data_IF_155032162170
#
_entry.id   IF_155032162170
#
_cell.length_a   1.000
_cell.length_b   1.000
_cell.length_c   1.000
_cell.angle_alpha   90.00
_cell.angle_beta   90.00
_cell.angle_gamma   90.00
#
_symmetry.space_group_name_H-M   'P 1'
#
loop_
_entity.id
_entity.type
_entity.pdbx_description
1 polymer ?
#
# COMPACT_ATOMS: atom_id res chain seq x y z
N UNK A 1 -14.07 -24.22 -22.54
CA UNK A 1 -12.81 -24.18 -23.21
C UNK A 1 -12.36 -23.01 -22.21
N UNK A 2 -11.15 -23.55 -21.05
CA UNK A 2 -10.82 -22.91 -19.90
C UNK A 2 -9.61 -22.71 -20.07
N UNK A 3 -8.94 -21.16 -20.07
CA UNK A 3 -8.01 -20.51 -20.84
C UNK A 3 -7.16 -21.14 -19.00
N UNK A 4 -6.31 -21.62 -19.52
CA UNK A 4 -4.94 -22.11 -18.37
C UNK A 4 -4.27 -20.95 -18.46
N UNK A 5 -4.08 -20.00 -17.62
CA UNK A 5 -3.09 -19.00 -18.08
C UNK A 5 -1.94 -19.11 -17.62
N UNK A 6 -0.70 -19.88 -18.34
CA UNK A 6 -0.03 -20.94 -18.14
C UNK A 6 1.26 -19.86 -18.32
N UNK A 7 1.79 -18.70 -17.37
CA UNK A 7 3.35 -17.91 -17.01
C UNK A 7 3.53 -18.85 -16.28
N UNK A 8 3.91 -20.12 -16.56
CA UNK A 8 5.48 -20.90 -15.67
C UNK A 8 6.36 -20.25 -15.47
N UNK A 9 7.12 -19.91 -13.88
CA UNK A 9 8.29 -19.87 -13.79
C UNK A 9 9.57 -20.62 -14.40
N UNK A 10 10.14 -20.64 -15.31
CA UNK A 10 11.30 -21.58 -15.51
C UNK A 10 11.61 -22.61 -14.08
N UNK A 11 12.29 -23.83 -14.27
CA UNK A 11 12.53 -24.24 -12.97
C UNK A 11 13.73 -23.86 -12.73
N UNK A 12 13.92 -23.86 -11.13
CA UNK A 12 15.29 -23.56 -10.60
C UNK A 12 16.70 -24.68 -11.21
N UNK A 13 17.85 -24.23 -11.44
CA UNK A 13 19.07 -24.79 -11.90
C UNK A 13 18.97 -25.93 -11.32
N UNK A 14 19.53 -27.06 -11.87
CA UNK A 14 19.56 -28.24 -11.19
C UNK A 14 21.02 -28.26 -10.51
N UNK A 15 21.89 -27.47 -10.77
CA UNK A 15 22.94 -27.22 -10.01
C UNK A 15 22.71 -26.17 -8.32
N UNK A 16 21.44 -25.82 -8.06
CA UNK A 16 21.15 -24.81 -7.47
C UNK A 16 20.60 -25.95 -6.62
N UNK A 17 19.54 -26.49 -6.88
CA UNK A 17 19.32 -27.54 -6.18
C UNK A 17 19.74 -28.96 -5.42
N UNK A 18 20.85 -29.00 -6.18
CA UNK A 18 21.91 -29.89 -5.61
C UNK A 18 22.42 -29.60 -4.11
N UNK A 19 22.53 -27.89 -4.42
CA UNK A 19 23.45 -27.47 -3.51
C UNK A 19 22.36 -27.11 -2.13
N UNK A 20 21.33 -26.79 -2.35
CA UNK A 20 19.76 -26.78 -1.71
C UNK A 20 19.87 -28.64 -0.47
N UNK A 21 19.51 -28.74 -1.83
CA UNK A 21 19.38 -30.73 -0.65
C UNK A 21 20.69 -30.85 0.15
N UNK A 22 21.96 -30.23 -0.81
CA UNK A 22 23.49 -30.75 0.30
C UNK A 22 23.26 -29.83 1.93
N UNK A 23 22.95 -28.58 1.68
CA UNK A 23 22.85 -27.66 3.00
C UNK A 23 21.71 -28.64 3.60
N UNK A 24 20.45 -29.26 3.06
CA UNK A 24 19.49 -29.64 4.11
C UNK A 24 20.02 -31.03 4.13
N UNK A 25 20.54 -31.78 3.80
CA UNK A 25 21.77 -33.03 4.45
C UNK A 25 22.57 -32.55 5.56
N UNK A 26 23.46 -31.25 5.23
CA UNK A 26 23.86 -31.24 6.44
C UNK A 26 23.81 -30.61 7.57
N UNK A 27 21.99 -29.53 7.40
CA UNK A 27 21.24 -29.16 8.70
C UNK A 27 20.97 -30.48 9.29
N UNK A 28 20.36 -31.60 8.80
CA UNK A 28 19.51 -32.51 9.85
C UNK A 28 20.57 -33.86 9.40
N UNK A 29 21.20 -34.04 8.99
CA UNK A 29 22.11 -35.37 8.74
C UNK A 29 21.42 -36.68 8.11
N UNK A 30 21.19 -37.41 9.06
CA UNK A 30 20.68 -38.48 8.07
C UNK A 30 19.27 -38.77 8.37
N UNK A 31 18.10 -37.89 9.06
CA UNK A 31 16.88 -37.79 9.35
C UNK A 31 16.55 -37.48 7.57
N UNK A 32 17.52 -36.54 7.03
CA UNK A 32 16.51 -35.63 5.72
C UNK A 32 16.90 -37.12 4.79
N UNK A 33 17.64 -38.15 4.78
CA UNK A 33 17.77 -38.95 3.86
C UNK A 33 17.03 -40.14 4.05
N UNK A 34 16.28 -40.72 5.71
CA UNK A 34 15.10 -41.12 6.01
C UNK A 34 14.04 -40.90 5.48
N UNK A 35 13.88 -39.50 6.21
CA UNK A 35 12.73 -38.79 4.94
C UNK A 35 11.99 -39.38 3.52
N UNK A 36 13.54 -39.71 2.64
CA UNK A 36 13.10 -39.16 1.44
C UNK A 36 13.81 -41.23 0.10
N UNK A 37 13.60 -41.59 1.67
CA UNK A 37 14.25 -43.36 1.50
C UNK A 37 13.41 -43.86 0.51
N UNK A 38 13.78 -44.55 -0.53
CA UNK A 38 12.75 -45.17 -1.27
C UNK A 38 12.32 -44.18 -2.62
N UNK A 39 12.73 -43.17 -2.76
CA UNK A 39 12.27 -41.95 -3.43
C UNK A 39 14.10 -42.04 -4.67
N UNK A 40 13.86 -42.00 -5.78
CA UNK A 40 14.69 -41.49 -7.04
C UNK A 40 14.89 -39.77 -6.59
N UNK A 41 16.70 -39.58 -6.23
CA UNK A 41 17.11 -38.79 -6.01
C UNK A 41 16.68 -37.70 -7.18
N UNK A 42 16.61 -38.10 -8.80
CA UNK A 42 16.56 -37.51 -9.33
C UNK A 42 15.27 -36.70 -9.53
N UNK A 43 14.11 -37.73 -9.35
CA UNK A 43 12.73 -37.25 -9.44
C UNK A 43 12.42 -36.50 -8.04
N UNK A 44 13.03 -36.18 -7.00
CA UNK A 44 12.90 -35.27 -5.67
C UNK A 44 13.39 -34.20 -5.97
N UNK A 45 14.87 -34.19 -6.67
CA UNK A 45 15.46 -32.92 -6.97
C UNK A 45 14.55 -32.15 -8.47
N UNK A 46 14.02 -33.05 -9.26
CA UNK A 46 13.24 -32.08 -10.27
C UNK A 46 11.91 -31.64 -9.53
N UNK A 47 11.26 -32.16 -9.11
CA UNK A 47 10.36 -31.83 -7.82
C UNK A 47 10.65 -30.73 -7.11
N UNK A 48 11.53 -30.65 -6.40
CA UNK A 48 12.21 -29.11 -6.04
C UNK A 48 12.39 -28.16 -7.12
N UNK A 49 12.93 -28.66 -7.60
CA UNK A 49 13.64 -27.70 -9.02
C UNK A 49 11.63 -26.83 -9.46
N UNK A 50 11.26 -27.64 -9.71
CA UNK A 50 9.76 -27.28 -10.13
C UNK A 50 8.64 -26.30 -9.38
N UNK A 51 8.66 -27.23 -8.00
CA UNK A 51 7.86 -26.11 -7.17
C UNK A 51 8.83 -25.05 -6.51
N UNK A 52 10.01 -25.04 -6.26
CA UNK A 52 10.64 -23.68 -6.21
C UNK A 52 10.87 -22.77 -7.52
N UNK A 53 10.03 -22.99 -8.65
CA UNK A 53 9.92 -22.21 -10.06
C UNK A 53 9.48 -20.70 -9.50
N UNK A 54 10.38 -19.55 -9.81
CA UNK A 54 9.95 -18.21 -9.01
C UNK A 54 10.61 -17.83 -7.95
N UNK A 55 10.76 -18.41 -7.24
CA UNK A 55 11.32 -18.22 -5.83
C UNK A 55 13.11 -17.37 -6.24
N UNK A 56 13.18 -16.57 -5.08
CA UNK A 56 14.38 -15.59 -5.50
C UNK A 56 15.42 -15.83 -4.19
N UNK A 57 16.44 -16.59 -4.55
CA UNK A 57 17.62 -16.64 -3.69
C UNK A 57 17.40 -15.50 -2.18
N UNK A 58 16.97 -15.02 -1.96
CA UNK A 58 16.49 -14.51 -0.64
C UNK A 58 15.66 -14.89 -0.34
N UNK A 59 14.81 -15.61 -0.95
CA UNK A 59 13.70 -16.67 -0.22
C UNK A 59 14.12 -17.97 0.03
N UNK A 60 14.74 -18.07 -0.74
CA UNK A 60 15.00 -19.45 -0.54
C UNK A 60 16.61 -19.33 1.03
N UNK A 61 17.13 -18.71 1.08
CA UNK A 61 17.82 -17.94 1.92
C UNK A 61 16.99 -17.81 3.25
N UNK A 62 16.05 -17.21 3.31
CA UNK A 62 15.47 -17.15 3.95
C UNK A 62 14.70 -18.90 4.66
N UNK A 63 14.41 -19.30 4.00
CA UNK A 63 13.94 -20.76 4.54
C UNK A 63 14.79 -21.84 4.77
N UNK A 64 16.36 -21.18 4.58
CA UNK A 64 17.48 -21.96 5.04
C UNK A 64 17.98 -21.63 6.47
N UNK A 65 17.52 -20.33 6.84
CA UNK A 65 17.77 -19.64 8.11
C UNK A 65 16.88 -20.14 9.01
N UNK A 66 15.87 -20.15 8.51
CA UNK A 66 14.19 -20.69 9.37
C UNK A 66 14.71 -22.01 9.77
N UNK A 67 15.20 -22.67 8.90
CA UNK A 67 15.95 -24.40 9.10
C UNK A 67 16.65 -24.30 10.11
N UNK A 68 17.70 -23.68 10.25
CA UNK A 68 18.94 -23.34 11.12
C UNK A 68 18.36 -22.96 12.39
N UNK A 69 17.31 -22.08 12.90
CA UNK A 69 16.62 -21.90 13.99
C UNK A 69 16.08 -22.82 14.57
N UNK A 70 15.31 -23.85 13.96
CA UNK A 70 14.72 -24.85 14.12
C UNK A 70 15.39 -26.04 15.42
N UNK A 71 15.28 -25.85 16.57
CA UNK A 71 16.25 -26.20 17.39
C UNK A 71 15.75 -27.98 17.81
N UNK A 72 14.39 -28.31 17.23
CA UNK A 72 14.00 -29.53 17.57
C UNK A 72 13.23 -30.14 16.95
N UNK A 73 13.18 -29.67 14.96
CA UNK A 73 12.97 -30.20 14.44
C UNK A 73 12.99 -31.29 13.39
N UNK A 74 12.36 -32.48 13.35
CA UNK A 74 12.56 -33.20 11.71
C UNK A 74 13.20 -31.89 10.37
N UNK A 75 13.36 -32.90 9.22
CA UNK A 75 14.00 -32.37 8.18
C UNK A 75 12.42 -31.88 7.42
N UNK A 76 12.29 -30.18 7.18
CA UNK A 76 11.18 -29.71 6.44
C UNK A 76 10.57 -30.83 5.06
N UNK A 77 9.55 -31.15 4.49
CA UNK A 77 9.04 -32.01 3.58
C UNK A 77 9.20 -30.14 2.65
N UNK A 78 9.18 -30.93 1.46
CA UNK A 78 9.04 -29.65 -0.06
C UNK A 78 8.20 -28.24 0.48
N UNK A 79 6.74 -28.72 0.97
CA UNK A 79 5.93 -27.69 1.19
C UNK A 79 5.89 -27.05 2.50
N UNK A 80 6.70 -27.34 3.21
CA UNK A 80 7.07 -26.61 4.76
C UNK A 80 8.05 -25.75 4.43
N UNK A 81 8.76 -26.02 3.68
CA UNK A 81 10.19 -25.52 3.22
C UNK A 81 9.33 -24.23 2.36
N UNK A 82 9.20 -24.52 1.48
CA UNK A 82 8.37 -23.35 1.09
C UNK A 82 7.66 -22.52 1.34
N UNK A 83 6.73 -22.73 2.51
CA UNK A 83 6.22 -22.31 3.60
C UNK A 83 7.12 -21.08 4.26
N UNK A 84 8.32 -21.93 4.92
CA UNK A 84 9.55 -21.25 5.53
C UNK A 84 10.36 -20.24 4.58
N UNK A 85 9.96 -20.22 3.35
CA UNK A 85 10.80 -19.25 2.19
C UNK A 85 9.94 -17.65 2.41
N UNK A 86 8.55 -18.50 2.41
CA UNK A 86 7.29 -17.20 2.36
C UNK A 86 6.65 -17.44 3.34
N UNK A 87 7.07 -17.03 4.55
CA UNK A 87 6.22 -17.15 6.18
C UNK A 87 5.09 -16.08 5.59
N UNK A 88 3.98 -16.32 5.75
CA UNK A 88 2.50 -16.15 6.21
C UNK A 88 2.74 -14.45 6.71
N UNK A 89 2.34 -13.56 6.14
CA UNK A 89 2.42 -12.26 6.53
C UNK A 89 0.93 -12.23 7.82
N UNK A 90 1.28 -11.99 8.84
CA UNK A 90 -0.36 -11.40 9.92
C UNK A 90 -0.68 -10.16 9.22
N UNK A 91 -1.90 -10.10 8.52
CA UNK A 91 -2.47 -8.87 8.03
C UNK A 91 -2.41 -7.48 9.36
N UNK A 92 -2.87 -7.90 10.54
CA UNK A 92 -2.95 -6.85 11.46
C UNK A 92 -1.33 -6.41 12.18
N UNK A 93 -0.68 -7.52 12.27
CA UNK A 93 0.94 -7.21 12.78
C UNK A 93 1.57 -6.29 11.35
N UNK A 94 1.57 -6.70 10.49
CA UNK A 94 2.07 -6.19 9.27
C UNK A 94 1.67 -4.36 8.98
N UNK A 95 0.00 -4.16 9.27
CA UNK A 95 -0.27 -2.83 9.10
C UNK A 95 0.18 -1.60 10.64
N UNK A 96 0.51 -2.18 11.77
CA UNK A 96 1.10 -1.94 12.69
C UNK A 96 2.43 -1.19 12.20
N UNK A 97 2.99 -2.46 11.70
CA UNK A 97 4.23 -1.87 11.29
C UNK A 97 4.75 -1.06 10.12
N UNK A 98 3.52 -0.75 9.15
CA UNK A 98 3.06 0.03 8.23
C UNK A 98 2.90 1.45 8.83
N UNK A 99 2.68 0.99 10.01
CA UNK A 99 2.17 2.70 10.46
C UNK A 99 3.58 3.18 11.11
N UNK A 100 4.22 2.13 12.08
CA UNK A 100 5.31 3.02 12.54
C UNK A 100 6.60 3.36 11.12
N UNK A 101 6.41 2.60 10.23
CA UNK A 101 7.29 2.63 9.30
C UNK A 101 6.98 4.10 8.42
N UNK A 102 5.47 4.35 8.14
CA UNK A 102 5.28 5.56 7.38
C UNK A 102 5.77 6.92 8.54
N UNK A 103 5.43 6.86 10.15
CA UNK A 103 5.80 7.48 10.74
C UNK A 103 7.31 7.94 10.60
N UNK A 104 8.03 7.11 10.63
CA UNK A 104 9.29 7.09 10.54
C UNK A 104 9.91 8.27 9.47
N UNK A 105 9.24 7.66 8.46
CA UNK A 105 9.19 8.45 7.32
C UNK A 105 8.97 10.25 7.21
N UNK A 106 7.73 10.33 8.02
CA UNK A 106 8.14 11.56 8.00
C UNK A 106 8.99 12.49 8.47
N UNK A 107 9.63 11.87 9.66
CA UNK A 107 11.03 12.46 10.27
C UNK A 107 12.07 12.26 9.51
N UNK A 108 12.26 11.59 8.05
CA UNK A 108 13.40 11.11 7.40
C UNK A 108 13.70 10.41 7.38
N UNK A 109 13.46 9.54 8.28
CA UNK A 109 13.68 8.19 8.49
C UNK A 109 13.07 7.07 7.41
N UNK A 110 14.36 5.89 7.19
CA UNK A 110 13.28 5.06 6.19
C UNK A 110 12.46 3.95 6.55
N UNK A 111 12.31 4.02 8.35
CA UNK A 111 11.44 2.97 8.48
C UNK A 111 11.82 1.55 8.46
N UNK A 112 12.18 0.61 9.61
CA UNK A 112 12.36 -1.12 9.82
C UNK A 112 10.61 -1.35 8.66
N UNK A 113 11.60 -2.72 8.09
CA UNK A 113 10.23 -3.40 7.01
C UNK A 113 10.53 -4.60 6.94
N UNK A 114 9.49 -5.73 7.49
CA UNK A 114 10.10 -7.42 7.59
C UNK A 114 10.11 -7.65 5.89
N UNK A 115 9.22 -6.69 5.19
CA UNK A 115 8.50 -7.21 3.96
C UNK A 115 8.50 -5.59 2.83
N UNK A 116 9.13 -5.71 1.72
CA UNK A 116 8.75 -4.19 0.82
C UNK A 116 7.57 -4.68 0.34
N UNK A 117 6.60 -5.62 0.23
CA UNK A 117 5.38 -5.47 0.17
C UNK A 117 4.25 -4.70 0.99
N UNK A 118 4.94 -4.48 2.72
CA UNK A 118 4.54 -3.62 3.93
C UNK A 118 4.19 -2.56 3.42
N UNK A 119 5.47 -2.03 2.30
CA UNK A 119 5.95 -0.53 2.31
C UNK A 119 4.88 -0.54 1.17
N UNK A 120 5.13 -1.42 0.33
CA UNK A 120 3.89 -0.63 -0.83
C UNK A 120 2.72 -1.03 -1.10
N UNK A 121 2.17 -1.84 0.18
CA UNK A 121 1.04 -1.69 0.40
C UNK A 121 0.57 -0.64 1.32
N UNK A 122 1.14 0.04 2.33
CA UNK A 122 0.82 1.32 2.85
C UNK A 122 1.27 2.55 1.92
N UNK A 123 1.89 2.43 1.16
CA UNK A 123 1.68 3.56 -0.30
C UNK A 123 0.26 3.51 -1.07
N UNK A 124 0.03 2.29 -1.18
CA UNK A 124 -1.35 1.81 -2.22
C UNK A 124 -2.80 2.28 -0.97
N UNK A 125 -2.83 1.77 0.13
CA UNK A 125 -3.62 2.01 1.21
C UNK A 125 -3.64 3.09 1.75
N UNK A 126 -2.98 4.27 1.14
CA UNK A 126 -2.98 5.49 1.72
C UNK A 126 -2.06 5.43 2.53
N UNK A 127 -0.82 6.80 2.96
CA UNK A 127 -0.02 7.15 3.67
C UNK A 127 -1.08 8.00 4.72
N UNK A 128 -1.71 9.03 3.95
CA UNK A 128 -2.61 9.94 5.48
C UNK A 128 -3.35 8.86 6.38
N UNK A 129 -4.22 8.03 5.85
CA UNK A 129 -5.13 7.40 6.71
C UNK A 129 -4.56 6.43 7.26
N UNK A 130 -3.47 5.65 6.91
CA UNK A 130 -2.81 4.78 7.71
C UNK A 130 -2.28 5.12 8.63
N UNK A 131 -1.81 6.54 8.65
CA UNK A 131 -1.97 7.41 10.03
C UNK A 131 -2.31 7.96 10.82
N UNK A 132 -3.92 8.13 10.26
CA UNK A 132 -4.91 9.07 11.39
C UNK A 132 -5.94 8.17 11.30
N UNK A 133 -6.15 6.78 11.13
CA UNK A 133 -7.05 5.40 11.56
C UNK A 133 -6.65 4.58 11.96
N UNK A 134 -7.33 3.83 13.10
CA UNK A 134 -7.03 2.55 13.43
C UNK A 134 -7.25 0.92 12.50
N UNK A 135 -6.52 0.13 12.47
CA UNK A 135 -6.57 -1.05 11.96
C UNK A 135 -8.17 -1.57 11.54
N UNK A 136 -9.23 -1.45 12.54
CA UNK A 136 -10.65 -1.46 12.36
C UNK A 136 -10.69 -1.19 11.26
N UNK A 137 -10.76 0.01 10.85
CA UNK A 137 -11.16 1.25 10.13
C UNK A 137 -10.72 0.52 8.74
N UNK A 138 -9.34 0.60 8.09
CA UNK A 138 -8.33 0.14 7.43
C UNK A 138 -8.95 -1.04 7.06
N UNK A 139 -9.14 -2.13 7.77
CA UNK A 139 -9.03 -3.64 7.71
C UNK A 139 -9.01 -4.05 6.64
N UNK A 140 -10.07 -3.75 5.26
CA UNK A 140 -10.96 -4.29 4.58
C UNK A 140 -9.49 -3.63 3.12
N UNK A 141 -9.23 -2.83 3.21
CA UNK A 141 -8.22 -1.89 2.25
C UNK A 141 -6.94 -2.20 2.72
N UNK A 142 -6.64 -2.39 3.90
CA UNK A 142 -5.83 -2.74 3.77
C UNK A 142 -5.33 -4.25 3.69
N UNK A 143 -5.63 -5.06 4.06
CA UNK A 143 -5.99 -6.67 3.61
C UNK A 143 -5.67 -6.82 2.39
N UNK A 144 -6.61 -5.77 1.51
CA UNK A 144 -6.72 -5.91 -0.06
C UNK A 144 -5.22 -5.67 -0.54
N UNK A 145 -4.94 -4.19 -0.15
CA UNK A 145 -3.38 -4.04 -0.78
C UNK A 145 -2.62 -4.94 0.02
N UNK A 146 -2.50 -5.05 1.13
CA UNK A 146 -1.40 -6.44 1.57
C UNK A 146 -1.61 -7.25 0.44
N UNK A 147 -2.35 -8.25 0.14
CA UNK A 147 -2.65 -9.26 -0.87
C UNK A 147 -2.62 -9.40 -2.03
N UNK A 148 -2.66 -7.87 -2.96
CA UNK A 148 -2.14 -7.22 -3.99
C UNK A 148 -0.72 -7.37 -4.19
N UNK A 149 -0.02 -6.99 -3.22
CA UNK A 149 1.02 -6.52 -3.71
C UNK A 149 1.88 -7.51 -3.51
N UNK A 150 1.54 -8.84 -2.15
CA UNK A 150 2.11 -9.80 -1.98
C UNK A 150 1.61 -11.04 -3.32
N UNK A 151 0.63 -10.65 -4.07
CA UNK A 151 0.55 -11.14 -5.57
C UNK A 151 1.62 -11.02 -6.81
N UNK A 152 1.67 -9.95 -6.58
CA UNK A 152 3.44 -9.55 -7.47
C UNK A 152 4.20 -10.32 -7.04
N UNK A 153 4.77 -10.80 -6.43
CA UNK A 153 5.86 -11.87 -6.22
C UNK A 153 7.29 -11.04 -6.63
N UNK A 154 7.16 -9.56 -6.67
CA UNK A 154 8.37 -8.43 -6.87
C UNK A 154 7.91 -7.39 -6.48
N UNK A 155 8.91 -6.58 -5.72
CA UNK A 155 8.87 -5.38 -5.16
C UNK A 155 10.22 -4.54 -6.02
N UNK A 156 10.16 -3.22 -6.17
CA UNK A 156 11.32 -2.59 -6.38
C UNK A 156 11.72 -2.26 -4.22
N UNK A 157 12.85 -2.19 -4.62
CA UNK A 157 13.25 -1.86 -3.09
C UNK A 157 12.88 -0.53 -2.58
N UNK A 158 12.19 -0.34 -1.18
CA UNK A 158 11.89 0.70 -0.46
C UNK A 158 12.98 1.43 -0.57
N UNK A 159 12.51 2.90 -0.77
CA UNK A 159 13.38 4.40 -1.06
C UNK A 159 13.93 4.59 -0.01
N UNK A 160 14.89 5.02 0.57
CA UNK A 160 15.48 5.72 1.16
C UNK A 160 14.39 6.82 1.77
N UNK A 161 13.97 7.98 2.88
CA UNK A 161 13.64 8.49 3.18
C UNK A 161 14.29 9.85 3.03
N UNK A 162 13.40 10.98 2.05
CA UNK A 162 13.78 12.12 1.75
C UNK A 162 12.94 13.27 2.65
N UNK A 163 13.21 13.92 3.54
CA UNK A 163 12.77 15.01 4.48
C UNK A 163 12.78 16.04 2.65
N UNK A 164 11.44 16.12 2.40
CA UNK A 164 10.74 17.02 1.50
C UNK A 164 11.31 18.44 1.87
N UNK A 165 12.25 19.14 0.67
CA UNK A 165 13.28 20.36 0.85
C UNK A 165 11.81 21.53 0.93
N UNK A 166 12.39 22.30 1.95
CA UNK A 166 11.25 23.37 2.14
C UNK A 166 10.03 23.66 1.13
N UNK A 167 9.26 23.81 1.13
CA UNK A 167 8.70 24.02 -0.05
C UNK A 167 8.90 25.31 -0.77
N UNK A 168 9.73 25.58 -2.26
CA UNK A 168 10.30 26.99 -2.52
C UNK A 168 9.36 27.92 -1.72
N UNK A 169 9.92 29.24 -1.15
CA UNK A 169 9.51 30.41 -0.79
C UNK A 169 8.17 30.55 -1.74
N UNK A 170 7.07 30.52 -1.01
CA UNK A 170 5.70 30.76 -1.88
C UNK A 170 5.84 32.18 -1.83
N UNK A 171 6.08 32.12 -3.84
CA UNK A 171 6.00 33.77 -3.70
C UNK A 171 4.36 34.37 -3.47
N UNK A 172 4.50 34.57 -2.49
CA UNK A 172 3.03 35.43 -1.72
C UNK A 172 2.91 36.82 -2.60
N UNK A 173 2.92 36.76 -3.85
CA UNK A 173 2.27 37.97 -4.81
C UNK A 173 1.72 38.42 -4.26
N UNK A 174 1.57 39.63 -3.16
CA UNK A 174 1.01 40.78 -2.99
C UNK A 174 -0.61 40.72 -3.51
N UNK A 175 -1.78 41.05 -2.88
CA UNK A 175 -2.85 40.78 -3.58
C UNK A 175 -2.90 42.37 -4.64
N UNK A 176 -2.09 42.77 -4.71
CA UNK A 176 -1.45 44.19 -5.54
C UNK A 176 -0.81 43.72 -6.75
N UNK A 177 -0.07 42.70 -6.37
CA UNK A 177 0.61 42.23 -7.63
C UNK A 177 0.10 41.36 -8.37
N UNK A 178 -0.61 40.29 -7.60
CA UNK A 178 -1.86 39.31 -8.10
C UNK A 178 -2.58 39.60 -9.08
N UNK A 179 -3.27 41.13 -8.52
CA UNK A 179 -4.37 42.04 -9.17
C UNK A 179 -3.45 42.43 -10.80
N UNK A 180 -2.39 42.98 -10.88
CA UNK A 180 -1.82 43.64 -11.55
C UNK A 180 -1.20 42.66 -12.83
N UNK A 181 -1.02 41.07 -12.51
CA UNK A 181 -0.59 40.57 -12.80
C UNK A 181 -2.01 39.64 -13.56
N UNK A 182 -2.84 39.37 -12.99
CA UNK A 182 -4.31 39.37 -13.41
C UNK A 182 -4.84 40.21 -14.57
N UNK A 183 -4.82 41.29 -14.48
CA UNK A 183 -4.73 42.65 -15.37
C UNK A 183 -3.76 42.55 -16.69
N UNK A 184 -2.78 41.89 -16.52
CA UNK A 184 -1.75 41.44 -17.76
C UNK A 184 -2.24 40.38 -18.80
N UNK A 185 -2.73 39.94 -17.82
CA UNK A 185 -3.26 38.18 -18.41
C UNK A 185 -4.54 38.74 -19.18
N UNK A 186 -5.04 39.58 -19.04
CA UNK A 186 -6.30 40.01 -19.33
C UNK A 186 -7.59 39.07 -19.10
N UNK A 187 -7.67 38.22 -17.72
CA UNK A 187 -7.86 37.52 -16.85
C UNK A 187 -8.58 37.98 -15.97
N UNK A 188 -8.85 39.39 -16.06
CA UNK A 188 -9.61 40.22 -14.71
C UNK A 188 -11.22 39.78 -14.29
N UNK A 189 -11.80 39.82 -15.62
CA UNK A 189 -13.24 39.40 -15.70
C UNK A 189 -13.96 37.93 -15.87
N UNK A 190 -12.79 37.07 -16.22
CA UNK A 190 -13.16 35.47 -15.27
C UNK A 190 -13.32 35.18 -14.09
N UNK A 191 -12.57 35.43 -13.09
CA UNK A 191 -13.50 35.49 -12.11
C UNK A 191 -14.50 36.78 -11.57
N UNK A 192 -14.75 37.74 -12.43
CA UNK A 192 -16.12 38.33 -12.10
C UNK A 192 -17.21 37.39 -12.55
N UNK A 193 -17.09 37.39 -13.94
CA UNK A 193 -18.47 36.22 -14.65
C UNK A 193 -18.85 35.46 -13.82
N UNK A 194 -18.66 35.04 -12.16
CA UNK A 194 -18.98 34.02 -11.91
C UNK A 194 -19.48 33.74 -10.34
N UNK A 195 -19.49 35.74 -10.26
CA UNK A 195 -20.37 35.95 -8.94
C UNK A 195 -21.80 35.98 -8.78
N UNK A 196 -21.85 34.77 -8.95
CA UNK A 196 -23.78 34.27 -8.80
C UNK A 196 -24.25 34.78 -7.28
N UNK A 197 -24.81 36.28 -7.47
CA UNK A 197 -25.18 36.75 -6.23
C UNK A 197 -26.26 35.58 -5.21
N UNK A 198 -25.86 34.96 -4.36
CA UNK A 198 -26.51 34.17 -3.45
C UNK A 198 -27.56 34.66 -2.93
N UNK A 199 -27.90 36.06 -3.25
CA UNK A 199 -29.03 36.49 -2.30
C UNK A 199 -29.85 36.80 -3.27
N UNK A 200 -30.31 36.76 -4.39
CA UNK A 200 -31.02 36.84 -5.20
C UNK A 200 -32.41 36.41 -5.18
N UNK A 201 -32.34 35.05 -4.85
CA UNK A 201 -33.47 34.24 -4.29
C UNK A 201 -34.63 35.27 -3.41
N UNK A 202 -33.87 35.53 -2.60
CA UNK A 202 -34.22 36.58 -1.27
C UNK A 202 -34.85 37.47 -1.41
N UNK A 203 -34.83 38.69 -2.65
CA UNK A 203 -35.24 39.78 -2.92
C UNK A 203 -36.59 39.15 -3.71
N UNK A 204 -36.29 38.24 -4.69
CA UNK A 204 -37.04 37.76 -5.54
C UNK A 204 -38.36 37.50 -4.44
N UNK A 205 -38.42 36.94 -3.23
CA UNK A 205 -39.41 36.30 -2.44
C UNK A 205 -39.91 37.39 -1.89
N UNK A 206 -39.35 38.82 -1.54
CA UNK A 206 -40.35 40.10 -1.29
C UNK A 206 -40.72 40.70 -2.23
N UNK A 207 -40.21 40.77 -3.36
CA UNK A 207 -41.15 41.46 -4.29
C UNK A 207 -42.55 40.36 -4.69
N UNK A 208 -42.61 39.41 -4.27
CA UNK A 208 -43.84 38.81 -4.98
C UNK A 208 -44.28 37.98 -3.53
N UNK A 209 -44.72 38.53 -2.72
CA UNK A 209 -45.01 37.63 -1.23
C UNK A 209 -46.26 36.88 -1.68
N UNK A 210 -47.08 37.06 -2.36
CA UNK A 210 -48.12 36.33 -2.75
C UNK A 210 -48.13 35.28 -3.07
N UNK A 211 -48.92 33.99 -1.98
CA UNK A 211 -48.85 32.99 -2.03
C UNK A 211 -47.37 31.88 -1.54
N UNK A 212 -46.06 32.79 -0.67
CA UNK A 212 -45.44 32.28 0.12
C UNK A 212 -45.93 32.19 1.45
N UNK A 213 -45.15 31.44 1.99
CA UNK A 213 -45.47 30.74 3.56
C UNK A 213 -45.18 32.03 4.21
N UNK A 214 -45.60 31.99 5.44
CA UNK A 214 -44.63 33.04 6.28
C UNK A 214 -43.46 33.24 6.81
N UNK A 215 -43.03 31.51 6.79
CA UNK A 215 -41.87 31.17 7.07
C UNK A 215 -40.98 31.54 6.11
N UNK A 216 -41.43 31.27 4.61
CA UNK A 216 -40.36 31.88 3.18
C UNK A 216 -40.28 33.02 3.43
N UNK A 217 -41.12 34.31 4.01
CA UNK A 217 -40.84 35.43 3.89
C UNK A 217 -39.47 35.72 4.74
N UNK A 218 -39.76 35.13 5.94
CA UNK A 218 -39.34 35.47 7.22
C UNK A 218 -37.51 34.76 7.17
N UNK A 219 -37.54 34.41 6.17
CA UNK A 219 -35.72 33.08 5.71
C UNK A 219 -35.28 34.41 4.81
N UNK A 220 -36.28 35.33 4.20
CA UNK A 220 -35.61 35.63 3.09
C UNK A 220 -35.09 37.48 3.39
N UNK A 221 -36.06 37.78 4.77
CA UNK A 221 -35.52 39.37 5.39
C UNK A 221 -34.61 38.64 6.11
N UNK A 222 -34.29 37.41 7.14
CA UNK A 222 -33.08 36.97 7.47
C UNK A 222 -31.83 37.20 6.60
N UNK A 223 -32.19 36.48 5.44
CA UNK A 223 -30.73 36.45 4.55
C UNK A 223 -30.45 37.55 3.97
N UNK A 224 -31.34 38.51 4.03
CA UNK A 224 -30.94 39.78 3.59
C UNK A 224 -30.33 41.03 4.86
N UNK A 225 -30.43 40.34 6.12
CA UNK A 225 -30.00 41.23 7.22
C UNK A 225 -31.50 42.28 7.59
N UNK A 226 -32.59 41.77 6.75
CA UNK A 226 -33.99 42.75 7.59
C UNK A 226 -34.32 42.33 8.71
N UNK A 227 -34.31 42.25 10.31
CA UNK A 227 -34.54 42.39 11.14
C UNK A 227 -36.22 42.36 11.58
N UNK A 228 -36.73 41.14 11.38
CA UNK A 228 -38.05 41.37 11.33
C UNK A 228 -38.29 41.92 13.23
N UNK A 229 -39.48 43.17 13.72
CA UNK A 229 -39.76 43.20 14.80
C UNK A 229 -40.99 42.13 15.69
#
# INVERSE_FOLDING_TARGET
MQVVNQNQAQPLPKLWVEKLVQKMQVLFGARFAQQWEGIDPNVMMTEWAEELAGYTGEEIKRGLDACRSMTKGFAPTLPEFMAMCRPPINPEASFYEAVQGMAARRKGERGEWSHPAVYHAGIEAGQHDLLNCGYSVMKVRWEKALANQLAKGQWAAVPDAHVALPAPEKTQMSEAEAKKAMERLGAGDVLSKSRKDHKAWARRVLENPKGKSPTAVAMAQRALGEVPA
#
